data_IF_500867559429
#
_entry.id   IF_500867559429
#
_cell.length_a   1.000
_cell.length_b   1.000
_cell.length_c   1.000
_cell.angle_alpha   90.00
_cell.angle_beta   90.00
_cell.angle_gamma   90.00
#
_symmetry.space_group_name_H-M   'P 1'
#
loop_
_entity.id
_entity.type
_entity.pdbx_description
1 polymer ?
#
# COMPACT_ATOMS: atom_id res chain seq x y z
N UNK A 1 -16.72 -19.76 20.02
CA UNK A 1 -16.06 -20.46 19.61
C UNK A 1 -16.45 -20.21 17.83
N UNK A 2 -16.12 -20.89 16.68
CA UNK A 2 -16.14 -20.70 15.73
C UNK A 2 -17.17 -21.68 15.03
N UNK A 3 -18.38 -21.24 14.74
CA UNK A 3 -19.63 -22.33 13.99
C UNK A 3 -19.56 -22.65 12.72
N UNK A 4 -20.00 -23.90 12.56
CA UNK A 4 -19.71 -24.82 11.47
C UNK A 4 -20.12 -23.60 10.26
N UNK A 5 -21.38 -22.90 10.18
CA UNK A 5 -22.04 -21.81 9.71
C UNK A 5 -20.88 -20.73 9.55
N UNK A 6 -20.07 -20.43 10.00
CA UNK A 6 -18.98 -19.37 10.09
C UNK A 6 -17.63 -19.85 9.12
N UNK A 7 -17.28 -21.06 9.37
CA UNK A 7 -16.38 -21.24 8.44
C UNK A 7 -16.89 -21.94 7.24
N UNK A 8 -18.22 -22.19 6.48
CA UNK A 8 -18.72 -22.33 5.63
C UNK A 8 -19.02 -21.06 4.66
N UNK A 9 -19.25 -19.81 5.76
CA UNK A 9 -19.41 -18.49 5.05
C UNK A 9 -17.99 -18.15 4.41
N UNK A 10 -17.20 -18.33 5.30
CA UNK A 10 -16.00 -18.22 4.85
C UNK A 10 -15.02 -18.58 3.55
N UNK A 11 -15.41 -20.15 3.33
CA UNK A 11 -15.19 -20.49 2.74
C UNK A 11 -15.38 -20.07 0.98
N UNK A 12 -17.01 -19.64 1.18
CA UNK A 12 -17.56 -19.59 -0.17
C UNK A 12 -17.18 -18.13 -0.36
N UNK A 13 -17.16 -17.20 0.24
CA UNK A 13 -16.05 -15.82 0.28
C UNK A 13 -14.74 -15.83 -0.22
N UNK A 14 -14.39 -16.98 0.35
CA UNK A 14 -12.96 -17.42 -0.96
C UNK A 14 -12.79 -17.74 -1.74
N UNK A 15 -13.87 -18.50 -1.98
CA UNK A 15 -13.35 -19.52 -3.46
C UNK A 15 -14.35 -18.00 -4.96
N UNK A 16 -13.56 -18.31 -6.08
CA UNK A 16 -12.62 -19.12 -6.52
C UNK A 16 -11.19 -18.97 -6.15
N UNK A 17 -11.25 -17.43 -5.81
CA UNK A 17 -9.98 -16.79 -6.29
C UNK A 17 -8.85 -16.71 -4.55
N UNK A 18 -9.27 -17.68 -3.61
CA UNK A 18 -8.66 -17.81 -2.57
C UNK A 18 -9.11 -16.98 -1.21
N UNK A 19 -8.28 -16.94 -0.13
CA UNK A 19 -8.71 -15.98 0.84
C UNK A 19 -7.69 -15.04 0.72
N UNK A 20 -6.28 -14.91 0.66
CA UNK A 20 -5.76 -13.31 0.45
C UNK A 20 -6.62 -12.76 -0.64
N UNK A 21 -7.43 -12.89 -1.55
CA UNK A 21 -8.28 -12.26 -2.47
C UNK A 21 -9.39 -11.62 -1.74
N UNK A 22 -10.10 -12.72 -1.38
CA UNK A 22 -11.28 -12.89 -0.27
C UNK A 22 -11.02 -11.29 0.68
N UNK A 23 -9.62 -10.93 1.53
CA UNK A 23 -9.33 -10.36 2.08
C UNK A 23 -8.85 -8.34 1.33
N UNK A 24 -7.88 -9.11 -0.01
CA UNK A 24 -7.97 -7.63 -0.47
C UNK A 24 -8.97 -7.39 -0.97
N UNK A 25 -10.06 -8.00 -1.47
CA UNK A 25 -11.67 -7.40 -1.70
C UNK A 25 -12.24 -6.64 -0.69
N UNK A 26 -11.96 -6.88 0.43
CA UNK A 26 -12.93 -6.05 1.53
C UNK A 26 -12.05 -5.11 1.93
N UNK A 27 -10.57 -4.89 1.94
CA UNK A 27 -9.76 -4.04 1.79
C UNK A 27 -9.52 -2.76 0.79
N UNK A 28 -9.87 -3.13 -0.54
CA UNK A 28 -10.57 -2.23 -1.74
C UNK A 28 -11.34 -1.73 -1.76
N UNK A 29 -12.32 -2.48 -1.38
CA UNK A 29 -13.60 -2.07 -1.36
C UNK A 29 -13.94 -0.60 -0.40
N UNK A 30 -13.12 -1.15 0.47
CA UNK A 30 -13.19 0.36 1.47
C UNK A 30 -12.71 1.41 1.19
N UNK A 31 -11.62 1.56 -0.29
CA UNK A 31 -11.76 2.46 -1.29
C UNK A 31 -11.87 2.73 -2.29
N UNK A 32 -13.25 2.07 -2.50
CA UNK A 32 -14.14 2.51 -3.41
C UNK A 32 -13.62 1.69 -5.06
N UNK A 33 -12.27 0.42 -4.73
CA UNK A 33 -11.74 -0.22 -5.76
C UNK A 33 -12.50 -1.77 -5.76
N UNK A 34 -13.34 -1.49 -7.15
CA UNK A 34 -13.86 -2.95 -7.36
C UNK A 34 -12.77 -4.14 -8.04
N UNK A 35 -12.61 -4.65 -6.81
CA UNK A 35 -11.12 -6.33 -7.74
C UNK A 35 -11.95 -6.67 -8.56
N UNK A 36 -13.00 -7.51 -8.16
CA UNK A 36 -13.88 -8.48 -9.25
C UNK A 36 -13.60 -7.76 -11.01
N UNK A 37 -14.08 -6.53 -11.07
CA UNK A 37 -14.02 -5.89 -12.13
C UNK A 37 -12.38 -5.69 -12.87
N UNK A 38 -11.56 -5.40 -11.72
CA UNK A 38 -10.16 -5.36 -12.23
C UNK A 38 -9.47 -7.23 -12.70
N UNK A 39 -10.26 -8.03 -11.99
CA UNK A 39 -10.08 -9.41 -12.20
C UNK A 39 -10.75 -10.17 -13.62
N UNK A 40 -12.01 -9.24 -13.84
CA UNK A 40 -12.28 -9.29 -15.45
C UNK A 40 -11.17 -8.96 -16.17
N UNK A 41 -10.41 -7.62 -16.28
CA UNK A 41 -10.21 -7.53 -17.08
C UNK A 41 -8.41 -8.20 -17.44
N UNK A 42 -8.12 -8.33 -16.41
CA UNK A 42 -6.63 -8.78 -15.91
C UNK A 42 -6.30 -10.36 -15.99
N UNK A 43 -7.71 -11.17 -15.81
CA UNK A 43 -7.77 -12.86 -15.32
C UNK A 43 -7.14 -12.94 -14.00
N UNK A 44 -7.91 -13.66 -13.58
CA UNK A 44 -7.85 -14.40 -12.11
C UNK A 44 -6.24 -15.32 -11.83
N UNK A 45 -5.80 -15.70 -12.92
CA UNK A 45 -4.13 -16.47 -12.62
C UNK A 45 -3.44 -14.91 -12.25
N UNK A 46 -3.61 -14.11 -12.05
CA UNK A 46 -2.70 -12.61 -11.42
C UNK A 46 -2.69 -13.12 -9.87
N UNK A 47 -3.83 -13.86 -9.71
CA UNK A 47 -4.15 -13.83 -8.58
C UNK A 47 -3.73 -14.99 -7.09
N UNK A 48 -3.64 -15.91 -8.45
CA UNK A 48 -3.32 -17.73 -8.26
C UNK A 48 -2.49 -18.07 -8.53
N UNK A 49 -1.21 -17.02 -8.40
CA UNK A 49 -0.02 -17.38 -9.07
C UNK A 49 1.30 -18.42 -7.75
N UNK A 50 1.34 -19.14 -7.79
CA UNK A 50 2.24 -19.76 -6.56
C UNK A 50 3.58 -19.30 -6.53
N UNK A 51 3.42 -18.90 -5.19
CA UNK A 51 4.95 -18.23 -4.90
C UNK A 51 6.14 -18.84 -5.47
N UNK A 52 7.20 -18.24 -6.39
CA UNK A 52 8.22 -19.08 -6.81
C UNK A 52 9.16 -19.40 -5.32
N UNK A 53 9.76 -21.48 -5.74
CA UNK A 53 10.17 -21.74 -4.59
C UNK A 53 11.61 -20.55 -4.25
N UNK A 54 11.19 -20.31 -2.75
CA UNK A 54 12.67 -19.40 -2.61
C UNK A 54 14.26 -20.35 -2.71
N UNK A 55 15.26 -19.81 -3.04
CA UNK A 55 16.29 -20.60 -3.20
C UNK A 55 16.46 -20.85 -1.59
N UNK A 56 16.89 -22.23 -1.69
CA UNK A 56 17.36 -23.16 -0.65
C UNK A 56 18.75 -22.44 0.40
N UNK A 57 19.36 -21.44 -0.44
CA UNK A 57 20.70 -20.88 -0.13
C UNK A 57 20.53 -19.48 0.42
N UNK A 58 20.83 -18.92 1.93
CA UNK A 58 20.62 -17.94 2.49
C UNK A 58 21.22 -17.07 1.67
N UNK A 59 22.69 -17.09 0.94
CA UNK A 59 23.25 -16.38 0.02
C UNK A 59 22.83 -15.98 -0.99
N UNK A 60 22.27 -14.74 -1.05
CA UNK A 60 21.69 -14.02 -2.41
C UNK A 60 19.80 -14.09 -2.39
N UNK A 61 19.46 -14.95 -1.27
CA UNK A 61 17.47 -15.05 -1.30
C UNK A 61 16.94 -13.18 -1.42
N UNK A 62 18.02 -12.25 -0.10
CA UNK A 62 17.60 -11.03 -0.85
C UNK A 62 17.32 -10.68 -2.57
N UNK A 63 18.19 -11.15 -2.98
CA UNK A 63 18.50 -10.57 -4.16
C UNK A 63 17.78 -11.21 -5.04
N UNK A 64 17.37 -12.06 -4.83
CA UNK A 64 16.47 -13.39 -5.46
C UNK A 64 14.74 -12.88 -5.13
N UNK A 65 14.83 -12.61 -3.70
CA UNK A 65 13.46 -12.04 -3.67
C UNK A 65 13.07 -10.41 -4.36
N UNK A 66 14.31 -9.54 -4.63
CA UNK A 66 14.08 -8.60 -4.94
C UNK A 66 13.76 -8.73 -6.57
N UNK A 67 14.54 -9.81 -6.71
CA UNK A 67 14.14 -10.30 -8.51
C UNK A 67 12.61 -10.38 -8.93
N UNK A 68 12.18 -11.57 -8.17
CA UNK A 68 11.15 -12.01 -7.95
C UNK A 68 10.19 -10.66 -7.88
N UNK A 69 10.17 -10.10 -6.85
CA UNK A 69 9.44 -9.09 -6.13
C UNK A 69 9.19 -8.39 -7.47
N UNK A 70 10.03 -7.81 -8.11
CA UNK A 70 10.18 -7.12 -9.37
C UNK A 70 9.77 -7.34 -10.60
N UNK A 71 9.41 -8.96 -10.77
CA UNK A 71 8.70 -9.92 -11.87
C UNK A 71 7.75 -9.97 -11.74
N UNK A 72 7.25 -10.57 -10.41
CA UNK A 72 5.95 -11.42 -10.05
C UNK A 72 5.93 -10.97 -8.40
N UNK A 73 5.22 -10.00 -8.18
CA UNK A 73 5.03 -9.91 -6.41
C UNK A 73 4.36 -10.58 -6.49
N UNK A 74 3.96 -11.64 -5.10
CA UNK A 74 3.11 -11.93 -4.44
C UNK A 74 1.97 -11.32 -3.96
N UNK A 75 0.89 -11.31 -3.90
CA UNK A 75 -0.51 -10.19 -4.02
C UNK A 75 -0.59 -10.40 -2.42
N UNK A 76 -1.19 -8.86 -1.97
CA UNK A 76 -1.04 -9.14 -0.32
C UNK A 76 0.46 -8.29 0.37
N UNK A 77 1.84 -8.55 -0.50
CA UNK A 77 2.88 -8.07 -0.05
C UNK A 77 2.70 -6.50 -0.06
N UNK A 78 2.29 -6.12 -1.73
CA UNK A 78 2.19 -4.60 -2.10
C UNK A 78 0.93 -3.90 -1.10
N UNK A 79 0.25 -4.53 -0.83
CA UNK A 79 -0.91 -4.17 -0.10
C UNK A 79 -0.60 -4.09 1.22
N UNK A 80 0.14 -4.86 1.56
CA UNK A 80 0.73 -4.87 3.44
C UNK A 80 1.87 -3.40 3.32
N UNK A 81 2.26 -3.58 2.51
CA UNK A 81 3.43 -2.68 2.70
C UNK A 81 2.53 -0.78 2.81
N UNK A 82 1.92 -0.85 1.70
CA UNK A 82 0.94 0.33 1.63
C UNK A 82 -0.10 0.53 2.37
N UNK A 83 -0.76 -0.54 3.19
CA UNK A 83 -1.40 -0.15 4.41
C UNK A 83 -0.28 0.29 5.36
N UNK A 84 0.57 -0.65 5.68
CA UNK A 84 2.05 -0.34 6.66
C UNK A 84 2.54 1.41 6.46
N UNK A 85 2.81 1.68 5.34
CA UNK A 85 3.09 3.24 5.05
C UNK A 85 2.24 3.82 5.40
N UNK A 86 0.76 3.60 5.31
CA UNK A 86 -0.42 4.73 5.70
C UNK A 86 -0.73 4.95 7.01
N UNK A 87 -0.62 3.68 7.57
CA UNK A 87 -0.74 3.75 9.07
C UNK A 87 0.83 4.47 9.58
N UNK A 88 2.13 4.54 9.26
CA UNK A 88 2.89 5.56 9.82
C UNK A 88 3.01 6.65 8.87
N UNK A 89 2.43 6.90 8.13
CA UNK A 89 1.57 8.02 7.39
C UNK A 89 0.95 9.09 8.64
N UNK A 90 -0.15 8.68 8.70
CA UNK A 90 -0.95 9.30 9.85
C UNK A 90 -0.12 9.24 10.99
N UNK A 91 0.63 8.48 11.82
CA UNK A 91 1.38 8.76 12.75
C UNK A 91 2.40 10.11 12.76
N UNK A 92 2.71 9.97 11.78
CA UNK A 92 3.87 11.25 10.90
C UNK A 92 3.50 12.27 10.62
N UNK A 93 2.19 12.30 10.55
CA UNK A 93 1.30 13.84 10.47
C UNK A 93 0.01 14.10 11.85
N UNK A 94 0.71 13.56 12.84
CA UNK A 94 0.27 13.03 14.09
C UNK A 94 -0.89 13.48 14.25
N UNK A 95 -1.87 12.05 13.12
CA UNK A 95 -3.61 11.95 13.12
C UNK A 95 -3.77 10.85 14.36
N UNK A 96 -5.14 10.84 14.77
CA UNK A 96 -5.14 10.08 15.87
C UNK A 96 -5.79 9.05 15.53
N UNK A 97 -6.60 8.95 13.86
CA UNK A 97 -7.20 8.20 13.30
C UNK A 97 -6.47 7.73 11.74
N UNK A 98 -6.28 6.37 11.46
CA UNK A 98 -6.05 5.86 10.76
C UNK A 98 -7.35 6.01 9.22
N UNK A 99 -7.01 6.52 8.03
CA UNK A 99 -8.49 7.18 7.50
C UNK A 99 -8.04 6.51 5.55
N UNK A 100 -9.02 6.35 4.80
CA UNK A 100 -8.88 6.05 3.89
C UNK A 100 -7.96 6.96 3.15
N UNK A 101 -7.76 8.21 3.06
CA UNK A 101 -7.33 9.25 2.75
C UNK A 101 -5.63 9.20 3.10
N UNK A 102 -5.21 8.39 4.23
CA UNK A 102 -3.94 8.23 4.34
C UNK A 102 -3.43 6.78 3.46
N UNK A 103 -4.39 6.00 3.25
CA UNK A 103 -3.78 5.45 2.03
C UNK A 103 -4.06 5.66 0.53
N UNK A 104 -4.54 6.12 0.18
CA UNK A 104 -4.76 7.51 -0.94
C UNK A 104 -3.20 7.76 -1.32
N UNK A 105 -2.88 8.66 -0.07
CA UNK A 105 -2.05 9.48 -0.14
C UNK A 105 -0.58 8.55 -0.54
N UNK A 106 -0.43 7.53 0.66
CA UNK A 106 0.36 6.54 0.29
C UNK A 106 0.72 5.73 -0.56
N UNK A 107 -0.38 5.17 -1.55
CA UNK A 107 -0.53 4.49 -2.86
C UNK A 107 0.21 5.47 -3.65
N UNK A 108 -0.62 6.87 -4.12
CA UNK A 108 0.16 7.76 -5.12
C UNK A 108 1.41 8.25 -4.82
N UNK A 109 1.86 8.61 -3.78
CA UNK A 109 3.36 8.32 -3.22
C UNK A 109 4.39 7.58 -3.70
N UNK A 110 3.94 5.96 -2.89
CA UNK A 110 4.92 5.35 -3.10
C UNK A 110 4.74 3.93 -4.08
N UNK A 111 3.80 3.88 -4.42
CA UNK A 111 3.74 2.50 -5.12
C UNK A 111 3.57 3.05 -6.72
N UNK A 112 4.32 2.35 -7.65
CA UNK A 112 4.92 2.16 -8.56
C UNK A 112 3.46 1.86 -9.45
N UNK A 113 2.84 0.41 -9.66
CA UNK A 113 1.91 0.39 -9.85
C UNK A 113 0.42 1.01 -10.31
N UNK A 114 0.27 1.53 -8.98
CA UNK A 114 -1.06 3.10 -8.83
C UNK A 114 -0.24 3.88 -9.84
N UNK A 115 1.18 4.51 -10.05
CA UNK A 115 1.68 4.82 -11.06
C UNK A 115 1.59 4.98 -12.33
N UNK A 116 1.81 3.56 -12.53
CA UNK A 116 1.44 2.97 -13.64
C UNK A 116 -0.38 3.02 -14.17
N UNK A 117 -1.11 2.60 -12.91
CA UNK A 117 -2.46 2.72 -13.85
C UNK A 117 -3.04 4.21 -13.88
N UNK A 118 -2.27 5.23 -13.20
CA UNK A 118 -2.51 6.63 -13.48
C UNK A 118 -2.16 6.99 -14.60
N UNK A 119 -0.56 7.02 -15.10
CA UNK A 119 -0.56 6.76 -16.55
C UNK A 119 -0.85 6.22 -17.17
N UNK A 120 -1.78 5.43 -17.26
CA UNK A 120 -2.15 4.49 -18.39
C UNK A 120 -3.66 4.98 -18.31
N UNK A 121 -4.42 5.86 -17.28
CA UNK A 121 -5.42 6.63 -17.15
C UNK A 121 -5.75 8.03 -17.66
N UNK A 122 -4.32 8.22 -18.03
CA UNK A 122 -4.17 9.74 -18.46
C UNK A 122 -4.21 10.54 -17.49
N UNK A 123 -4.36 10.01 -16.04
CA UNK A 123 -4.17 11.23 -14.87
C UNK A 123 -2.89 11.84 -14.66
N UNK A 124 -2.17 12.89 -15.13
CA UNK A 124 -1.27 13.63 -15.51
C UNK A 124 -1.46 14.93 -14.39
N UNK A 125 -2.88 14.74 -13.74
CA UNK A 125 -2.59 16.59 -12.38
C UNK A 125 -2.09 15.90 -11.30
N UNK A 126 -1.15 16.64 -10.64
CA UNK A 126 -1.06 16.84 -9.52
C UNK A 126 -1.93 16.20 -8.46
N UNK A 127 -2.12 15.08 -8.63
CA UNK A 127 -3.37 14.37 -8.51
C UNK A 127 -2.25 14.02 -6.76
N UNK A 128 -1.22 13.99 -5.92
CA UNK A 128 -0.91 13.76 -4.88
C UNK A 128 -0.65 15.59 -4.27
N UNK A 129 -0.98 16.58 -5.00
CA UNK A 129 -0.77 17.79 -4.43
C UNK A 129 -2.38 18.35 -3.94
N UNK A 130 -3.20 17.77 -5.06
CA UNK A 130 -4.85 18.02 -5.05
C UNK A 130 -5.39 16.95 -3.78
N UNK A 131 -4.86 15.79 -3.16
CA UNK A 131 -5.62 15.14 -2.36
C UNK A 131 -4.40 15.90 -1.14
N UNK A 132 -3.22 15.90 -1.27
CA UNK A 132 -2.39 16.93 -0.03
C UNK A 132 -3.42 17.96 0.53
N UNK A 133 -3.70 18.82 -0.24
CA UNK A 133 -4.73 19.83 -0.32
C UNK A 133 -5.90 19.73 0.52
N UNK A 134 -6.81 18.47 -0.20
CA UNK A 134 -8.16 18.41 0.15
C UNK A 134 -7.71 17.39 1.22
N UNK A 135 -6.91 16.83 2.01
CA UNK A 135 -6.81 16.14 3.00
C UNK A 135 -5.41 16.68 3.73
N UNK A 136 -5.31 18.09 4.05
CA UNK A 136 -4.63 18.44 4.95
C UNK A 136 -4.16 17.90 6.38
N UNK A 137 -2.78 17.79 7.08
CA UNK A 137 -2.49 17.16 8.57
C UNK A 137 -3.26 18.48 9.16
N UNK A 138 -3.42 18.08 10.48
CA UNK A 138 -3.57 18.34 11.60
C UNK A 138 -3.24 20.19 12.05
N UNK A 139 -4.08 21.07 12.09
CA UNK A 139 -3.14 22.23 12.77
C UNK A 139 -3.85 23.19 13.81
N UNK A 140 -3.92 21.71 14.63
CA UNK A 140 -4.11 22.42 15.65
C UNK A 140 -3.68 23.20 16.72
N UNK A 141 -2.08 22.97 16.61
CA UNK A 141 -1.02 23.93 17.85
C UNK A 141 0.16 23.67 17.06
N UNK A 142 0.88 25.16 17.19
CA UNK A 142 2.35 25.18 16.50
C UNK A 142 3.16 24.52 17.28
N UNK A 143 3.30 23.92 18.32
CA UNK A 143 3.74 22.81 19.04
C UNK A 143 3.72 21.40 18.17
N UNK A 144 2.67 20.93 17.58
CA UNK A 144 2.44 19.91 17.02
C UNK A 144 3.13 20.14 15.26
N UNK A 145 3.05 21.14 14.87
CA UNK A 145 3.66 21.92 14.18
C UNK A 145 4.89 21.78 13.30
N UNK A 146 5.65 22.00 14.52
CA UNK A 146 7.06 22.06 15.28
C UNK A 146 7.65 20.15 15.49
N UNK A 147 6.61 20.04 16.14
CA UNK A 147 7.11 18.37 16.16
C UNK A 147 6.85 17.16 14.95
N UNK A 148 6.27 17.81 13.86
CA UNK A 148 6.32 17.33 12.59
C UNK A 148 7.41 17.53 11.79
N UNK A 149 7.78 18.66 11.88
CA UNK A 149 8.99 19.30 11.20
C UNK A 149 10.04 18.64 11.91
N UNK A 150 10.58 18.62 13.12
CA UNK A 150 11.92 18.26 14.12
C UNK A 150 11.88 16.43 13.69
N UNK A 151 10.98 15.90 13.63
CA UNK A 151 11.09 14.46 13.11
C UNK A 151 10.78 14.12 11.47
N UNK A 152 10.52 14.78 10.52
CA UNK A 152 10.36 14.51 9.67
C UNK A 152 11.41 13.68 8.53
N UNK A 153 12.36 13.80 8.28
CA UNK A 153 13.41 13.40 7.83
C UNK A 153 13.57 12.16 7.96
N UNK A 154 13.59 12.06 9.09
CA UNK A 154 13.73 10.47 10.19
C UNK A 154 12.24 9.44 9.35
N UNK A 155 11.49 10.15 10.05
CA UNK A 155 9.85 9.68 9.95
C UNK A 155 9.97 9.33 8.09
N UNK A 156 9.90 10.13 7.41
CA UNK A 156 9.76 9.91 5.90
C UNK A 156 10.95 8.78 5.32
N UNK A 157 12.53 9.03 5.75
CA UNK A 157 13.02 8.09 5.40
C UNK A 157 13.10 6.20 5.71
N UNK A 158 11.93 6.37 6.87
CA UNK A 158 12.21 5.04 7.90
C UNK A 158 10.45 4.50 6.96
N UNK A 159 9.74 5.36 6.64
CA UNK A 159 8.72 4.80 5.69
C UNK A 159 8.95 4.24 4.28
N UNK A 160 9.56 5.18 3.67
CA UNK A 160 10.52 4.53 2.05
C UNK A 160 11.12 3.97 2.73
N UNK A 161 12.32 3.22 3.48
CA UNK A 161 13.01 2.38 3.51
C UNK A 161 12.25 1.32 4.14
N UNK A 162 11.16 1.37 4.56
CA UNK A 162 10.59 -0.15 5.10
C UNK A 162 9.71 -0.24 4.00
N UNK A 163 8.80 0.58 2.98
CA UNK A 163 8.21 0.19 2.03
C UNK A 163 8.98 -0.36 0.90
N UNK A 164 10.59 -0.43 0.54
CA UNK A 164 10.73 -0.30 -0.43
C UNK A 164 11.49 -1.44 0.01
N UNK A 165 11.99 -2.22 1.44
CA UNK A 165 12.29 -3.33 1.64
C UNK A 165 11.43 -4.98 1.67
N UNK A 166 10.31 -4.37 1.89
CA UNK A 166 9.00 -5.17 1.85
C UNK A 166 8.93 -5.45 0.61
N UNK A 167 8.74 -4.55 -0.27
CA UNK A 167 8.15 -4.79 -1.96
C UNK A 167 9.37 -5.10 -2.89
N UNK A 168 10.41 -4.77 -2.42
CA UNK A 168 11.61 -4.71 -3.16
C UNK A 168 11.58 -3.67 -4.11
N UNK A 169 11.04 -2.87 -4.35
CA UNK A 169 10.61 -1.51 -5.50
C UNK A 169 11.05 -0.32 -5.08
N UNK A 170 11.55 0.52 -5.80
CA UNK A 170 12.05 1.44 -5.76
C UNK A 170 10.18 2.67 -6.05
N UNK A 171 10.07 3.49 -4.35
CA UNK A 171 8.92 4.33 -4.21
C UNK A 171 9.03 5.48 -5.82
N UNK A 172 7.68 5.67 -5.83
CA UNK A 172 7.59 6.73 -7.51
C UNK A 172 8.10 8.30 -7.04
N UNK A 173 7.66 8.55 -5.86
CA UNK A 173 7.57 10.27 -5.48
C UNK A 173 8.28 10.28 -3.56
N UNK A 174 9.32 9.42 -3.57
CA UNK A 174 9.30 9.59 -2.00
C UNK A 174 9.88 10.84 -1.51
N UNK A 175 10.56 11.83 -2.45
CA UNK A 175 10.61 13.20 -1.25
C UNK A 175 8.68 13.57 -1.25
N UNK A 176 8.01 13.81 -2.17
CA UNK A 176 6.53 14.12 -1.75
C UNK A 176 6.19 14.17 -0.43
N UNK A 177 6.57 12.46 -0.12
CA UNK A 177 6.22 12.31 1.22
C UNK A 177 6.49 12.99 2.93
N UNK A 178 7.20 13.44 2.18
CA UNK A 178 8.38 13.94 3.33
C UNK A 178 7.77 16.04 3.53
N UNK A 179 6.86 16.09 2.02
CA UNK A 179 6.19 17.21 1.89
C UNK A 179 4.57 16.92 2.49
N UNK A 180 4.17 15.82 2.83
CA UNK A 180 2.62 15.09 3.20
C UNK A 180 3.10 15.65 4.24
N UNK A 181 4.23 15.07 5.33
CA UNK A 181 4.14 14.99 6.82
C UNK A 181 4.23 16.72 6.91
N UNK A 182 4.92 17.31 6.55
CA UNK A 182 4.85 19.00 7.08
C UNK A 182 3.76 19.68 7.32
N UNK A 183 2.92 19.23 5.98
CA UNK A 183 1.52 19.80 5.65
C UNK A 183 1.64 21.13 4.91
#
# INVERSE_FOLDING_TARGET
GVTTAAVHRAICLAAPAGAGVAADRDILDAIGVDLDRLLDITGTAVVDRPPRREPLFPVGAARARRRCARMTPPLGLDAQAAYEASLRLALARREREHRPEHLALALVALDPGVAWVLAVAGVTSPLLVDLAATFPPPRRTIALRAERLLGRHARHRDIVRRYQRTTGRTATDAPALGALIAG
#
